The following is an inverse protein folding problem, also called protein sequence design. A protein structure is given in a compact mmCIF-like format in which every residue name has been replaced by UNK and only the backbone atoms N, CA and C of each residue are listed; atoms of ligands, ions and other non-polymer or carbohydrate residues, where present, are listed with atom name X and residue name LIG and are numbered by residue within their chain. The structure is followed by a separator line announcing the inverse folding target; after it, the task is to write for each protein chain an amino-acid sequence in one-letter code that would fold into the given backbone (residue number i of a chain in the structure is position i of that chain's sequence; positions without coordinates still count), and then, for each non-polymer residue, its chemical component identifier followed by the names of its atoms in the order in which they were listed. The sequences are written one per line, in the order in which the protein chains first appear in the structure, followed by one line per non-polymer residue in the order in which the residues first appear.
data_IF_117133909852
#
_entry.id   IF_117133909852
#
_cell.length_a   1.000
_cell.length_b   1.000
_cell.length_c   1.000
_cell.angle_alpha   90.00
_cell.angle_beta   90.00
_cell.angle_gamma   90.00
#
_symmetry.space_group_name_H-M   'P 1'
#
loop_
_entity.id
_entity.type
_entity.pdbx_description
1 polymer ?
#
# COMPACT_ATOMS: atom_id res chain seq x y z
N UNK A 1 8.44 -30.90 -7.30
CA UNK A 1 7.15 -29.64 -7.99
C UNK A 1 7.66 -28.42 -6.83
N UNK A 2 7.62 -27.55 -7.13
CA UNK A 2 7.69 -26.06 -6.52
C UNK A 2 7.73 -25.99 -4.97
N UNK A 3 9.08 -26.17 -4.41
CA UNK A 3 9.49 -25.36 -3.57
C UNK A 3 9.26 -24.00 -3.63
N UNK A 4 9.35 -23.39 -2.11
CA UNK A 4 9.45 -21.87 -1.58
C UNK A 4 8.98 -21.02 -2.18
N UNK A 5 7.85 -20.82 -2.33
CA UNK A 5 7.46 -19.37 -1.81
C UNK A 5 7.52 -19.28 -0.23
N UNK A 6 8.87 -18.55 -0.29
CA UNK A 6 9.49 -17.98 0.76
C UNK A 6 7.99 -16.28 1.19
N UNK A 7 7.91 -16.16 0.14
CA UNK A 7 6.96 -14.78 0.63
C UNK A 7 5.29 -14.53 -0.55
N UNK A 8 4.64 -14.34 0.40
CA UNK A 8 3.03 -14.49 -0.20
C UNK A 8 3.26 -13.68 -1.19
N UNK A 9 2.67 -13.92 -2.28
CA UNK A 9 1.99 -12.77 -3.63
C UNK A 9 0.96 -11.24 -2.86
N UNK A 10 1.59 -10.29 -3.61
CA UNK A 10 0.84 -8.90 -3.24
C UNK A 10 -0.73 -9.07 -3.39
N UNK A 11 -1.17 -9.06 -2.53
CA UNK A 11 -2.95 -8.93 -2.59
C UNK A 11 -3.07 -7.80 -3.46
N UNK A 12 -3.78 -7.81 -4.62
CA UNK A 12 -4.85 -6.49 -5.07
C UNK A 12 -4.78 -5.01 -4.45
N UNK A 13 -5.45 -5.85 -2.80
CA UNK A 13 -5.57 -4.65 -1.89
C UNK A 13 -4.88 -4.86 -0.55
N UNK A 14 -4.01 -4.08 -0.43
CA UNK A 14 -3.48 -3.60 0.96
C UNK A 14 -3.17 -2.32 1.77
N UNK A 15 -3.01 -2.99 2.75
CA UNK A 15 -3.51 -1.58 3.66
C UNK A 15 -2.52 -1.45 4.98
N UNK A 16 -1.54 -0.91 5.02
CA UNK A 16 -0.47 -1.19 6.22
C UNK A 16 -1.27 -0.77 7.37
N UNK A 17 -2.64 -0.20 8.30
CA UNK A 17 -3.46 -0.10 9.07
C UNK A 17 -3.79 -1.38 9.86
N UNK A 18 -3.38 -1.72 10.72
CA UNK A 18 -4.26 -2.75 11.59
C UNK A 18 -5.39 -3.58 11.28
N UNK A 19 -5.91 -2.30 11.74
CA UNK A 19 -7.28 -2.22 11.70
C UNK A 19 -8.17 -2.16 10.67
N UNK A 20 -7.58 -2.38 9.38
CA UNK A 20 -8.18 -2.65 7.91
C UNK A 20 -8.32 -4.42 7.87
N UNK A 21 -9.54 -4.64 7.34
CA UNK A 21 -9.73 -5.56 6.73
C UNK A 21 -8.94 -6.29 5.92
N UNK A 22 -7.99 -5.40 5.11
CA UNK A 22 -7.15 -5.55 3.92
C UNK A 22 -5.72 -5.36 4.52
N UNK A 23 -5.43 -5.83 6.03
CA UNK A 23 -4.31 -5.67 6.30
C UNK A 23 -3.35 -7.04 6.30
N UNK A 24 -2.27 -7.76 5.72
CA UNK A 24 -2.12 -9.02 5.67
C UNK A 24 -0.16 -8.80 6.31
N UNK A 25 0.02 -9.02 7.41
CA UNK A 25 1.06 -8.87 7.98
C UNK A 25 2.26 -9.67 7.26
N UNK A 26 1.79 -10.64 6.93
CA UNK A 26 2.84 -11.50 6.38
C UNK A 26 3.82 -10.67 4.96
N UNK A 27 2.91 -10.21 4.63
CA UNK A 27 3.53 -9.31 3.31
C UNK A 27 4.25 -8.39 3.71
N UNK A 28 4.14 -7.81 4.45
CA UNK A 28 5.43 -6.68 5.54
C UNK A 28 6.41 -7.32 6.15
N UNK A 29 6.14 -8.51 6.20
CA UNK A 29 7.85 -9.26 6.60
C UNK A 29 8.91 -9.15 5.50
N UNK A 30 8.51 -8.39 4.37
CA UNK A 30 9.27 -8.26 3.02
C UNK A 30 9.58 -6.82 2.32
N UNK A 31 10.25 -6.04 2.31
CA UNK A 31 10.22 -5.17 1.80
C UNK A 31 9.30 -5.22 0.32
N UNK A 32 8.22 -4.24 0.57
CA UNK A 32 7.27 -3.61 -1.07
C UNK A 32 7.51 -2.00 -1.27
N UNK A 33 7.43 -2.22 -2.41
CA UNK A 33 7.81 -0.94 -2.93
C UNK A 33 6.19 -0.88 -4.34
N UNK A 34 6.17 0.81 -4.08
CA UNK A 34 4.51 0.85 -4.96
C UNK A 34 5.14 1.95 -5.92
N UNK A 35 4.86 1.22 -7.32
CA UNK A 35 5.35 2.34 -8.26
C UNK A 35 3.48 3.42 -8.57
N UNK A 36 3.37 4.37 -8.68
CA UNK A 36 2.02 4.79 -8.86
C UNK A 36 2.27 5.74 -10.02
N UNK A 37 1.76 5.92 -11.08
CA UNK A 37 1.68 6.49 -12.30
C UNK A 37 3.29 6.31 -12.67
N UNK A 38 3.76 5.41 -12.80
CA UNK A 38 5.65 5.40 -13.13
C UNK A 38 6.78 6.06 -12.33
N UNK A 39 5.99 6.39 -11.03
CA UNK A 39 7.11 7.05 -10.23
C UNK A 39 6.94 5.99 -8.57
N UNK A 40 7.91 5.65 -8.45
CA UNK A 40 7.97 5.18 -7.08
C UNK A 40 7.92 6.13 -5.66
N UNK A 41 6.83 5.23 -5.28
CA UNK A 41 5.86 5.69 -3.90
C UNK A 41 6.59 5.07 -2.23
N UNK A 42 6.94 5.93 -1.51
CA UNK A 42 7.06 5.04 -0.16
C UNK A 42 6.31 5.57 1.27
N UNK A 43 5.17 6.84 0.83
CA UNK A 43 4.46 7.04 1.64
C UNK A 43 3.13 6.65 1.49
N UNK A 44 3.08 5.60 0.27
CA UNK A 44 1.63 4.98 0.36
C UNK A 44 0.50 4.44 1.71
N UNK A 45 -0.19 4.29 2.56
CA UNK A 45 -0.30 3.75 3.17
C UNK A 45 -1.64 2.83 2.95
N UNK A 46 -2.10 2.97 2.09
CA UNK A 46 -3.20 2.23 1.26
C UNK A 46 -3.05 2.20 0.17
N UNK A 47 -3.65 0.32 -1.09
CA UNK A 47 -3.99 0.95 -2.41
C UNK A 47 -4.46 -0.51 -2.93
N UNK A 48 -5.18 0.00 -3.98
CA UNK A 48 -5.89 -1.15 -4.72
C UNK A 48 -5.63 -1.13 -5.89
N UNK A 49 -5.06 -1.99 -6.90
CA UNK A 49 -4.27 -2.25 -8.26
C UNK A 49 -6.01 -2.24 -8.73
N UNK A 50 -6.87 -2.92 -8.68
CA UNK A 50 -8.07 -3.36 -9.73
C UNK A 50 -8.85 -1.66 -9.55
N UNK A 51 -9.22 -1.04 -8.67
CA UNK A 51 -9.18 0.18 -8.45
C UNK A 51 -8.64 1.33 -9.04
N UNK A 52 -7.39 1.14 -8.88
CA UNK A 52 -6.35 1.86 -9.66
C UNK A 52 -6.02 3.08 -8.53
N UNK A 53 -6.43 3.28 -7.45
CA UNK A 53 -6.11 4.08 -6.39
C UNK A 53 -4.63 3.96 -5.68
N UNK A 54 -4.35 4.89 -4.39
CA UNK A 54 -3.31 4.91 -3.56
C UNK A 54 -4.20 5.74 -2.47
N UNK A 55 -3.68 5.63 -1.19
CA UNK A 55 -4.07 6.74 0.22
C UNK A 55 -2.75 6.65 0.73
N UNK A 56 -2.48 7.88 0.47
CA UNK A 56 -1.11 8.68 0.62
C UNK A 56 -1.60 10.02 2.32
N UNK A 57 -0.50 10.20 2.99
CA UNK A 57 -1.10 11.59 3.72
C UNK A 57 -0.47 12.79 3.11
N UNK A 58 -1.63 13.71 3.42
CA UNK A 58 -1.63 14.87 2.53
C UNK A 58 -0.69 15.84 3.08
N UNK A 59 0.48 15.67 2.92
CA UNK A 59 2.01 16.27 3.29
C UNK A 59 2.21 16.25 4.90
N UNK A 60 2.05 17.46 5.53
CA UNK A 60 1.93 17.92 6.99
C UNK A 60 0.41 18.27 7.74
N UNK A 61 -0.72 17.98 6.83
CA UNK A 61 -2.09 18.46 7.27
C UNK A 61 -1.98 17.18 8.06
N UNK A 62 -3.02 17.22 9.40
CA UNK A 62 -3.75 16.66 10.86
C UNK A 62 -5.10 16.82 10.31
N UNK A 63 -5.99 15.71 10.56
CA UNK A 63 -7.03 16.11 10.46
C UNK A 63 -7.48 16.49 12.19
N UNK A 64 -8.67 16.91 12.39
CA UNK A 64 -9.79 17.28 13.68
C UNK A 64 -9.20 16.06 15.01
N UNK A 65 -8.18 15.06 14.74
CA UNK A 65 -8.44 14.36 16.01
C UNK A 65 -6.64 14.39 16.06
N UNK A 66 -6.17 15.17 15.55
CA UNK A 66 -4.57 14.75 14.95
C UNK A 66 -3.76 14.00 14.29
N UNK A 67 -4.41 13.41 13.43
CA UNK A 67 -4.09 12.11 12.78
C UNK A 67 -3.69 12.61 11.36
N UNK A 68 -2.59 12.12 10.71
CA UNK A 68 -2.35 12.44 9.18
C UNK A 68 -3.74 12.20 8.21
N UNK A 69 -4.01 13.73 7.71
CA UNK A 69 -4.84 14.06 6.79
C UNK A 69 -4.70 12.98 5.55
N UNK A 70 -5.77 11.50 5.23
CA UNK A 70 -5.25 10.89 3.68
C UNK A 70 -6.27 11.40 2.97
N UNK A 71 -5.29 11.18 1.51
CA UNK A 71 -5.82 11.57 0.44
C UNK A 71 -5.87 10.48 -0.37
N UNK A 72 -6.96 10.52 -0.90
CA UNK A 72 -6.57 9.22 -2.53
C UNK A 72 -6.93 9.84 -3.47
N UNK A 73 -5.62 9.35 -4.13
CA UNK A 73 -4.56 9.41 -5.59
C UNK A 73 -5.22 8.51 -6.41
N UNK A 74 -5.90 8.97 -7.37
CA UNK A 74 -6.41 7.72 -8.69
C UNK A 74 -5.46 7.67 -9.75
N UNK A 75 -5.15 6.39 -10.54
CA UNK A 75 -4.29 6.44 -11.70
C UNK A 75 -3.83 4.53 -11.17
N UNK A 76 -2.91 4.54 -12.60
CA UNK A 76 -1.92 3.13 -12.34
C UNK A 76 -0.92 2.99 -11.61
N UNK A 77 -1.53 1.53 -10.46
CA UNK A 77 -0.99 1.53 -9.22
C UNK A 77 -0.06 0.35 -10.09
N UNK A 78 0.96 -0.61 -9.26
CA UNK A 78 1.98 -1.40 -9.10
C UNK A 78 2.34 -1.58 -8.36
N UNK A 79 2.10 -2.81 -7.58
CA UNK A 79 2.76 -2.93 -6.25
C UNK A 79 3.88 -4.21 -6.54
N UNK A 80 4.99 -4.23 -6.20
CA UNK A 80 6.32 -4.98 -6.20
C UNK A 80 7.19 -5.31 -4.97
N UNK A 81 7.85 -6.67 -4.64
CA UNK A 81 8.46 -6.76 -3.71
C UNK A 81 10.23 -6.10 -3.97
N UNK A 82 10.44 -5.48 -3.36
CA UNK A 82 12.07 -4.94 -3.37
C UNK A 82 13.24 -5.72 -2.97
#
# INVERSE_FOLDING_TARGET
MTDAIQRPELPDHLSVDPRSKFHVPAVFEHDIGIRFNGKERFDVEEYCVSEGFVKVPAGKTLDRKGRPLMITLKGTVEAFYK
#
